data_IF_562964513320
#
_entry.id   IF_562964513320
#
_cell.length_a   1.000
_cell.length_b   1.000
_cell.length_c   1.000
_cell.angle_alpha   90.00
_cell.angle_beta   90.00
_cell.angle_gamma   90.00
#
_symmetry.space_group_name_H-M   'P 1'
#
loop_
_entity.id
_entity.type
_entity.pdbx_description
1 polymer ?
#
# COMPACT_ATOMS: atom_id res chain seq x y z
N UNK A 1 -17.56 0.04 1.76
CA UNK A 1 -19.27 -0.40 2.60
C UNK A 1 -19.58 0.92 3.43
N UNK A 2 -19.14 2.13 3.29
CA UNK A 2 -18.50 2.50 4.27
C UNK A 2 -19.27 2.98 5.55
N UNK A 3 -18.97 2.12 6.91
CA UNK A 3 -19.73 2.79 8.34
C UNK A 3 -20.81 1.24 8.05
N UNK A 4 -21.10 0.60 7.48
CA UNK A 4 -21.91 -0.21 7.39
C UNK A 4 -21.54 -1.95 8.11
N UNK A 5 -22.52 -2.13 8.96
CA UNK A 5 -22.10 -3.86 9.61
C UNK A 5 -22.04 -4.94 8.39
N UNK A 6 -21.24 -5.33 8.92
CA UNK A 6 -20.88 -6.47 7.29
C UNK A 6 -20.96 -7.86 8.43
N UNK A 7 -21.40 -8.74 7.48
CA UNK A 7 -21.48 -10.00 8.62
C UNK A 7 -19.99 -10.66 8.15
N UNK A 8 -19.62 -12.14 9.34
CA UNK A 8 -18.50 -12.29 9.81
C UNK A 8 -17.69 -12.49 8.60
N UNK A 9 -18.74 -13.42 7.19
CA UNK A 9 -18.41 -14.01 6.02
C UNK A 9 -18.59 -13.09 4.70
N UNK A 10 -19.05 -11.80 5.57
CA UNK A 10 -18.70 -10.57 4.27
C UNK A 10 -17.45 -10.25 3.57
N UNK A 11 -17.23 -9.69 2.57
CA UNK A 11 -15.95 -9.80 1.52
C UNK A 11 -16.21 -8.11 1.78
N UNK A 12 -15.13 -7.85 2.22
CA UNK A 12 -14.27 -6.34 1.87
C UNK A 12 -13.63 -5.60 1.00
N UNK A 13 -14.60 -5.31 -0.01
CA UNK A 13 -13.70 -4.60 -1.58
C UNK A 13 -13.07 -3.14 -1.19
N UNK A 14 -12.00 -3.58 -0.29
CA UNK A 14 -11.30 -2.08 0.03
C UNK A 14 -10.62 -1.31 -1.38
N UNK A 15 -11.10 0.15 -1.68
CA UNK A 15 -10.37 0.44 -2.67
C UNK A 15 -9.54 1.80 -2.26
N UNK A 16 -8.30 1.96 -2.37
CA UNK A 16 -7.16 2.93 -2.25
C UNK A 16 -6.93 3.24 -3.18
N UNK A 17 -6.83 5.02 -2.81
CA UNK A 17 -6.25 5.68 -4.14
C UNK A 17 -5.22 6.30 -3.88
N UNK A 18 -4.25 5.96 -4.68
CA UNK A 18 -2.91 6.52 -4.75
C UNK A 18 -2.41 7.94 -5.77
N UNK A 19 -3.30 8.68 -4.85
CA UNK A 19 -3.06 10.12 -5.51
C UNK A 19 -1.94 10.67 -5.91
N UNK A 20 -1.62 11.09 -6.82
CA UNK A 20 -0.28 11.98 -7.51
C UNK A 20 -0.19 12.92 -8.00
N UNK A 21 -1.83 13.59 -7.54
CA UNK A 21 -1.82 14.82 -7.86
C UNK A 21 -0.49 16.05 -8.26
N UNK A 22 0.10 15.89 -6.51
CA UNK A 22 1.28 16.91 -6.13
C UNK A 22 2.07 16.95 -6.82
N UNK A 23 2.56 15.59 -7.56
CA UNK A 23 3.90 15.38 -8.55
C UNK A 23 4.08 16.13 -9.85
N UNK A 24 2.62 16.42 -10.85
CA UNK A 24 2.85 17.56 -11.52
C UNK A 24 3.23 18.35 -12.03
N UNK A 25 4.29 18.09 -12.75
CA UNK A 25 5.85 19.14 -13.11
C UNK A 25 6.51 18.87 -11.79
N UNK A 26 6.56 18.39 -10.69
CA UNK A 26 7.76 17.89 -10.07
C UNK A 26 8.57 18.10 -10.84
N UNK A 27 10.33 18.90 -9.84
CA UNK A 27 11.20 18.82 -10.35
C UNK A 27 12.48 18.36 -9.57
N UNK A 28 11.84 16.78 -8.62
CA UNK A 28 12.71 16.41 -7.35
C UNK A 28 14.28 16.07 -8.10
N UNK A 29 15.53 16.04 -7.74
CA UNK A 29 16.35 15.59 -8.32
C UNK A 29 16.71 14.11 -8.05
N UNK A 30 17.45 13.48 -8.49
CA UNK A 30 17.39 11.97 -8.96
C UNK A 30 17.70 11.35 -7.47
N UNK A 31 18.48 12.04 -6.59
CA UNK A 31 18.70 11.38 -4.98
C UNK A 31 17.49 11.53 -4.17
N UNK A 32 16.46 12.65 -4.78
CA UNK A 32 14.79 12.54 -4.08
C UNK A 32 14.43 11.26 -4.95
N UNK A 33 14.43 11.11 -5.91
CA UNK A 33 13.95 10.32 -6.90
C UNK A 33 14.04 8.56 -6.55
N UNK A 34 15.37 8.29 -6.28
CA UNK A 34 15.90 7.28 -5.99
C UNK A 34 15.29 7.06 -4.69
N UNK A 35 15.06 7.51 -3.89
CA UNK A 35 14.76 7.18 -2.36
C UNK A 35 13.16 6.52 -2.73
N UNK A 36 12.74 6.27 -3.86
CA UNK A 36 11.56 5.44 -4.48
C UNK A 36 10.02 6.18 -4.06
N UNK A 37 9.09 5.35 -4.26
CA UNK A 37 7.88 5.67 -4.56
C UNK A 37 6.96 4.28 -3.39
N UNK A 38 6.13 4.37 -2.44
CA UNK A 38 5.56 2.94 -1.99
C UNK A 38 3.94 3.68 -1.47
N UNK A 39 3.07 3.14 -1.59
CA UNK A 39 2.03 2.47 -0.86
C UNK A 39 1.90 1.64 0.13
N UNK A 40 0.93 1.99 1.35
CA UNK A 40 0.87 1.07 2.43
C UNK A 40 -0.31 0.90 2.80
N UNK A 41 -1.25 -0.17 3.13
CA UNK A 41 -2.11 -0.62 3.08
C UNK A 41 -2.37 -1.43 4.75
N UNK A 42 -2.34 -0.47 6.07
CA UNK A 42 -2.19 -1.45 6.99
C UNK A 42 -3.33 -1.16 7.66
N UNK A 43 -4.16 -2.74 7.17
CA UNK A 43 -5.20 -3.45 7.71
C UNK A 43 -5.32 -3.79 8.75
N UNK A 44 -6.70 -3.87 9.31
CA UNK A 44 -7.45 -4.07 10.65
C UNK A 44 -6.94 -6.11 10.58
N UNK A 45 -5.92 -6.59 10.99
CA UNK A 45 -5.36 -8.01 10.62
C UNK A 45 -5.62 -8.94 11.83
N UNK A 46 -6.51 -7.93 12.91
CA UNK A 46 -7.27 -8.51 13.95
C UNK A 46 -8.53 -9.26 13.55
N UNK A 47 -8.92 -8.42 12.66
CA UNK A 47 -10.42 -8.39 12.05
C UNK A 47 -10.40 -8.96 10.14
N UNK A 48 -10.12 -8.95 9.46
CA UNK A 48 -10.17 -9.58 8.37
C UNK A 48 -8.45 -10.39 7.67
N UNK A 49 -8.98 -11.32 7.18
CA UNK A 49 -8.17 -11.74 6.46
C UNK A 49 -7.92 -11.38 5.22
N UNK A 50 -6.69 -10.89 4.81
CA UNK A 50 -6.66 -10.96 2.82
C UNK A 50 -6.88 -11.96 1.85
N UNK A 51 -7.39 -11.55 0.62
CA UNK A 51 -7.51 -12.42 -0.22
C UNK A 51 -6.41 -11.85 -1.22
N UNK A 52 -5.32 -12.31 -1.30
CA UNK A 52 -3.75 -11.81 -1.55
C UNK A 52 -3.93 -12.22 -3.30
N UNK A 53 -4.18 -13.12 -3.66
CA UNK A 53 -4.65 -13.85 -5.23
C UNK A 53 -5.74 -12.86 -6.00
N UNK A 54 -6.88 -12.36 -5.42
CA UNK A 54 -7.40 -10.62 -5.66
C UNK A 54 -6.82 -9.48 -5.90
N UNK A 55 -5.16 -9.14 -4.87
CA UNK A 55 -5.32 -8.17 -4.92
C UNK A 55 -5.01 -7.57 -6.55
N UNK A 56 -5.28 -6.35 -6.78
CA UNK A 56 -4.82 -5.75 -8.15
C UNK A 56 -5.12 -3.99 -8.00
N UNK A 57 -3.55 -3.71 -9.22
CA UNK A 57 -3.59 -2.13 -8.96
C UNK A 57 -3.76 -1.69 -9.98
N UNK A 58 -5.02 -0.39 -10.48
CA UNK A 58 -5.14 -0.16 -12.04
C UNK A 58 -4.77 0.72 -11.84
N UNK A 59 -3.93 1.52 -13.19
CA UNK A 59 -4.23 3.12 -13.18
C UNK A 59 -5.52 3.92 -12.97
N UNK A 60 -5.52 5.37 -13.60
CA UNK A 60 -6.59 6.03 -13.56
C UNK A 60 -7.64 5.86 -14.66
N UNK A 61 -7.05 5.09 -15.66
CA UNK A 61 -8.16 4.84 -17.02
C UNK A 61 -8.65 3.64 -16.74
N UNK A 62 -8.34 2.80 -15.58
CA UNK A 62 -8.65 1.52 -14.99
C UNK A 62 -7.95 0.06 -15.56
N UNK A 63 -6.89 0.55 -16.24
CA UNK A 63 -5.67 -0.57 -16.87
C UNK A 63 -4.84 -1.09 -16.19
N UNK A 64 -4.68 -2.69 -15.92
CA UNK A 64 -3.76 -3.12 -14.84
C UNK A 64 -2.17 -2.60 -15.07
N UNK A 65 -1.83 -2.04 -13.80
CA UNK A 65 -0.46 -1.82 -13.61
C UNK A 65 0.91 -2.41 -13.48
N UNK A 66 1.94 -2.18 -14.27
CA UNK A 66 2.95 -3.04 -14.54
C UNK A 66 4.31 -2.17 -13.72
N UNK A 67 4.77 -3.42 -13.50
CA UNK A 67 6.15 -2.87 -13.04
C UNK A 67 6.31 -2.54 -10.99
N UNK A 68 5.42 -2.43 -10.81
CA UNK A 68 5.24 -2.35 -9.08
C UNK A 68 5.16 -3.85 -8.28
N UNK A 69 6.26 -3.89 -7.68
CA UNK A 69 6.55 -4.82 -6.77
C UNK A 69 5.70 -4.60 -5.44
N UNK A 70 4.95 -5.91 -5.29
CA UNK A 70 3.75 -6.11 -3.89
C UNK A 70 4.50 -6.74 -3.25
N UNK A 71 4.27 -6.69 -1.77
CA UNK A 71 4.63 -7.61 -0.72
C UNK A 71 3.16 -7.52 0.09
N UNK A 72 3.04 -8.23 0.33
CA UNK A 72 2.39 -8.67 2.34
C UNK A 72 2.92 -9.17 3.29
N UNK A 73 3.40 -7.88 4.14
CA UNK A 73 3.98 -8.12 5.55
C UNK A 73 3.55 -8.81 6.49
N UNK A 74 4.23 -9.64 6.98
CA UNK A 74 3.50 -10.62 7.94
C UNK A 74 3.99 -9.44 9.25
N UNK A 75 5.23 -9.04 8.90
CA UNK A 75 6.39 -8.69 10.20
C UNK A 75 7.20 -7.77 9.32
N UNK A 76 7.25 -6.43 10.47
CA UNK A 76 8.08 -5.97 9.75
C UNK A 76 9.53 -6.00 9.70
N UNK A 77 10.21 -6.96 10.94
CA UNK A 77 11.07 -7.25 10.96
C UNK A 77 11.82 -8.32 9.95
N UNK A 78 10.50 -8.40 9.12
CA UNK A 78 10.99 -9.86 7.41
C UNK A 78 11.53 -8.88 6.76
N UNK A 79 11.01 -7.19 6.48
CA UNK A 79 11.61 -6.25 5.69
C UNK A 79 13.38 -6.18 5.45
N UNK A 80 13.25 -5.96 3.86
CA UNK A 80 15.22 -5.42 3.53
C UNK A 80 15.17 -4.53 4.29
N UNK A 81 16.52 -3.85 4.33
CA UNK A 81 16.84 -2.36 5.07
C UNK A 81 16.33 -1.65 4.56
N UNK A 82 16.09 -1.67 2.64
CA UNK A 82 15.86 -0.30 2.04
C UNK A 82 14.48 0.04 1.84
N UNK A 83 13.41 -1.45 2.68
CA UNK A 83 11.98 -0.89 2.69
C UNK A 83 11.45 -0.58 3.77
N UNK A 84 12.78 -1.34 5.20
CA UNK A 84 12.63 -0.48 6.88
C UNK A 84 12.75 0.94 6.39
N UNK A 85 14.13 1.59 6.15
CA UNK A 85 14.71 2.63 5.90
C UNK A 85 13.80 3.49 5.14
N UNK A 86 12.85 3.05 4.02
CA UNK A 86 11.54 4.01 3.27
C UNK A 86 10.55 4.02 4.19
N UNK A 87 10.25 2.71 5.64
CA UNK A 87 9.07 3.25 6.06
C UNK A 87 9.19 4.14 7.10
N UNK A 88 10.57 3.78 7.39
CA UNK A 88 11.25 4.95 8.84
C UNK A 88 10.85 6.27 7.74
N UNK A 89 12.21 6.41 7.12
CA UNK A 89 11.91 8.10 6.45
C UNK A 89 10.62 8.42 6.20
N UNK A 90 9.07 7.83 6.17
CA UNK A 90 7.93 8.41 5.58
C UNK A 90 7.24 8.94 7.02
N UNK A 91 7.66 8.61 8.25
CA UNK A 91 6.80 8.55 9.40
C UNK A 91 5.94 8.01 9.87
N UNK A 92 5.51 6.95 8.62
CA UNK A 92 4.61 6.19 9.29
C UNK A 92 4.77 4.81 10.26
N UNK A 93 4.09 4.17 11.11
CA UNK A 93 4.37 3.45 11.81
C UNK A 93 3.25 1.79 11.85
N UNK A 94 3.46 1.28 10.22
CA UNK A 94 2.40 0.10 10.47
C UNK A 94 1.98 -0.77 11.90
N UNK A 95 1.18 -1.47 11.79
CA UNK A 95 1.39 -2.54 13.03
C UNK A 95 0.82 -3.56 12.73
N UNK A 96 1.47 -4.82 12.99
CA UNK A 96 1.23 -6.32 12.53
C UNK A 96 1.60 -6.78 10.98
N UNK A 97 0.41 -7.01 10.87
CA UNK A 97 0.61 -7.44 9.22
C UNK A 97 0.33 -6.04 8.30
N UNK A 98 0.60 -6.11 6.77
CA UNK A 98 0.30 -4.83 6.15
C UNK A 98 0.74 -4.80 4.30
#
# INVERSE_FOLDING_TARGET
VDGKEMLPEGINYYISKWANRPNKGDKSGKEAIAKGFAYIEDYQDDAVTPLESRFQVKDAEGKAVNGLKMYHVLDCKTLSKALNDMIDRSGISPKGAF
#
